data_IF_131769072402
#
_entry.id   IF_131769072402
#
_cell.length_a   1.000
_cell.length_b   1.000
_cell.length_c   1.000
_cell.angle_alpha   90.00
_cell.angle_beta   90.00
_cell.angle_gamma   90.00
#
_symmetry.space_group_name_H-M   'P 1'
#
loop_
_entity.id
_entity.type
_entity.pdbx_description
1 polymer ?
#
# COMPACT_ATOMS: atom_id res chain seq x y z
N UNK A 1 2.16 18.14 -27.25
CA UNK A 1 1.81 16.38 -26.32
C UNK A 1 0.76 15.74 -27.87
N UNK A 2 1.47 14.59 -28.30
CA UNK A 2 0.51 13.67 -29.64
C UNK A 2 -0.73 13.72 -28.84
N UNK A 3 -1.41 13.34 -30.27
CA UNK A 3 -2.90 13.16 -29.93
C UNK A 3 -3.18 11.81 -29.07
N UNK A 4 -2.56 10.66 -29.52
CA UNK A 4 -2.55 9.30 -28.69
C UNK A 4 -1.97 9.76 -26.77
N UNK A 5 -1.07 10.03 -26.68
CA UNK A 5 -1.12 10.91 -25.25
C UNK A 5 -1.87 11.67 -24.92
N UNK A 6 -2.91 12.72 -24.98
CA UNK A 6 -4.16 13.07 -24.71
C UNK A 6 -5.12 12.06 -24.55
N UNK A 7 -5.80 10.79 -25.56
CA UNK A 7 -6.62 9.70 -25.51
C UNK A 7 -5.81 8.25 -24.47
N UNK A 8 -4.90 8.43 -23.76
CA UNK A 8 -3.94 7.40 -22.88
C UNK A 8 -4.28 8.31 -21.69
N UNK A 9 -4.45 9.80 -21.30
CA UNK A 9 -4.59 10.72 -20.07
C UNK A 9 -5.69 10.33 -19.50
N UNK A 10 -6.74 11.00 -20.58
CA UNK A 10 -8.48 10.88 -20.90
C UNK A 10 -8.79 9.30 -19.97
N UNK A 11 -8.27 8.29 -20.66
CA UNK A 11 -8.90 6.80 -20.50
C UNK A 11 -8.20 6.39 -18.68
N UNK A 12 -7.26 7.13 -18.50
CA UNK A 12 -6.76 6.94 -16.83
C UNK A 12 -8.01 8.01 -15.85
N UNK A 13 -8.04 8.85 -16.48
CA UNK A 13 -8.99 9.89 -15.60
C UNK A 13 -10.21 9.48 -16.03
N UNK A 14 -11.13 9.28 -16.71
CA UNK A 14 -12.00 8.48 -17.06
C UNK A 14 -12.37 6.89 -15.74
N UNK A 15 -11.29 5.99 -16.01
CA UNK A 15 -11.52 5.06 -14.85
C UNK A 15 -11.50 5.56 -13.70
N UNK A 16 -10.86 6.48 -13.37
CA UNK A 16 -10.72 7.34 -12.23
C UNK A 16 -11.75 7.45 -11.38
N UNK A 17 -12.05 8.24 -12.35
CA UNK A 17 -13.91 9.18 -11.89
C UNK A 17 -14.99 8.23 -12.10
N UNK A 18 -14.73 7.03 -12.97
CA UNK A 18 -15.34 5.98 -12.33
C UNK A 18 -15.73 4.87 -11.75
N UNK A 19 -14.63 4.27 -10.96
CA UNK A 19 -14.31 3.96 -9.88
C UNK A 19 -14.40 5.02 -8.57
N UNK A 20 -14.80 6.00 -8.79
CA UNK A 20 -14.47 7.05 -7.68
C UNK A 20 -16.24 7.49 -7.53
N UNK A 21 -16.58 7.66 -8.82
CA UNK A 21 -17.82 7.44 -8.14
C UNK A 21 -18.30 6.40 -7.57
N UNK A 22 -18.33 5.22 -8.20
CA UNK A 22 -19.55 3.87 -7.29
C UNK A 22 -18.97 3.78 -5.69
N UNK A 23 -17.41 4.66 -5.35
CA UNK A 23 -17.38 4.75 -4.17
C UNK A 23 -18.16 5.63 -3.16
N UNK A 24 -18.59 6.73 -4.30
CA UNK A 24 -19.80 8.11 -3.67
C UNK A 24 -20.76 7.58 -3.46
N UNK A 25 -21.19 6.80 -4.92
CA UNK A 25 -22.83 6.38 -4.67
C UNK A 25 -22.96 5.90 -3.29
N UNK A 26 -22.10 5.38 -2.49
CA UNK A 26 -22.30 4.59 -1.32
C UNK A 26 -22.84 5.73 -0.09
N UNK A 27 -22.54 6.95 -0.43
CA UNK A 27 -22.14 8.34 0.59
C UNK A 27 -23.46 9.16 0.13
N UNK A 28 -24.70 8.69 0.48
CA UNK A 28 -26.00 9.47 -0.15
C UNK A 28 -26.53 10.76 0.68
N UNK A 29 -25.24 10.97 2.04
CA UNK A 29 -26.19 12.01 2.84
C UNK A 29 -24.57 12.81 3.10
N UNK A 30 -23.46 12.68 2.82
CA UNK A 30 -22.14 13.32 3.37
C UNK A 30 -22.66 14.85 3.32
N UNK A 31 -22.56 15.99 4.36
CA UNK A 31 -22.39 17.05 4.17
C UNK A 31 -20.97 17.71 4.76
N UNK A 32 -20.20 18.33 3.49
CA UNK A 32 -18.74 18.72 3.77
C UNK A 32 -19.09 20.18 4.38
N UNK A 33 -18.31 20.72 5.17
CA UNK A 33 -17.84 21.82 5.86
C UNK A 33 -17.03 22.71 4.60
N UNK A 34 -16.82 23.99 4.39
CA UNK A 34 -15.75 24.68 3.63
C UNK A 34 -14.47 24.60 3.87
N UNK A 35 -14.10 23.90 5.22
CA UNK A 35 -12.71 23.36 4.93
C UNK A 35 -12.41 22.06 4.54
N UNK A 36 -13.39 20.98 4.72
CA UNK A 36 -13.70 19.87 3.83
C UNK A 36 -13.99 19.77 2.65
N UNK A 37 -14.50 20.99 1.98
CA UNK A 37 -14.40 21.57 0.37
C UNK A 37 -13.16 21.79 -0.25
N UNK A 38 -12.10 22.11 0.88
CA UNK A 38 -10.53 22.90 0.19
C UNK A 38 -9.90 21.54 0.34
N UNK A 39 -10.02 20.76 1.57
CA UNK A 39 -9.38 19.29 1.57
C UNK A 39 -9.43 18.61 0.93
N UNK A 40 -10.80 18.74 0.62
CA UNK A 40 -10.78 17.27 -0.40
C UNK A 40 -10.57 17.48 -1.58
N UNK A 41 -10.92 19.36 -2.64
CA UNK A 41 -10.21 19.37 -3.71
C UNK A 41 -8.83 19.68 -3.45
N UNK A 42 -7.78 19.78 -2.60
CA UNK A 42 -6.53 19.48 -2.47
C UNK A 42 -6.16 17.85 -2.54
N UNK A 43 -6.93 16.87 -1.79
CA UNK A 43 -6.63 15.55 -1.87
C UNK A 43 -7.05 15.08 -3.65
N UNK A 44 -8.20 15.33 -4.28
CA UNK A 44 -7.94 14.65 -5.56
C UNK A 44 -7.28 15.83 -6.38
N UNK A 45 -7.02 16.58 -6.21
CA UNK A 45 -5.90 17.41 -7.16
C UNK A 45 -4.46 16.06 -7.24
N UNK A 46 -4.50 16.35 -5.94
CA UNK A 46 -3.12 15.32 -5.46
C UNK A 46 -2.81 13.97 -6.18
N UNK A 47 -4.27 12.99 -5.83
CA UNK A 47 -4.81 12.02 -6.79
C UNK A 47 -4.05 12.52 -8.00
N UNK A 48 -5.62 13.03 -8.78
CA UNK A 48 -5.70 13.38 -9.82
C UNK A 48 -4.38 13.50 -10.93
N UNK A 49 -3.63 14.19 -10.38
CA UNK A 49 -2.04 14.47 -10.88
C UNK A 49 -0.88 13.14 -10.78
N UNK A 50 -1.15 12.91 -10.41
CA UNK A 50 -0.97 10.98 -10.25
C UNK A 50 -1.35 10.03 -11.07
N UNK A 51 -2.51 10.01 -11.33
CA UNK A 51 -3.59 9.42 -12.45
C UNK A 51 -3.57 9.44 -13.74
N UNK A 52 -3.12 10.59 -13.96
CA UNK A 52 -2.42 11.33 -15.43
C UNK A 52 -1.62 10.06 -15.78
N UNK A 53 -0.55 10.18 -15.13
CA UNK A 53 0.74 9.92 -15.29
C UNK A 53 1.01 8.28 -14.94
N UNK A 54 0.37 7.80 -14.34
CA UNK A 54 -0.08 6.03 -13.85
C UNK A 54 0.07 5.31 -15.15
N UNK A 55 0.37 4.26 -14.84
CA UNK A 55 0.13 2.99 -16.13
C UNK A 55 -0.54 2.10 -15.37
N UNK A 56 -0.86 1.61 -14.08
CA UNK A 56 -1.44 0.91 -13.10
C UNK A 56 -2.40 1.09 -13.18
N UNK A 57 -3.62 0.33 -13.23
CA UNK A 57 -4.94 -0.08 -12.90
C UNK A 57 -5.11 -0.14 -12.07
N UNK A 58 -4.51 -1.25 -10.74
CA UNK A 58 -4.66 -1.14 -9.61
C UNK A 58 -4.39 0.16 -8.77
N UNK A 59 -3.04 1.05 -9.50
CA UNK A 59 -2.72 2.06 -8.49
C UNK A 59 -3.95 3.12 -8.75
N UNK A 60 -4.50 3.16 -9.86
CA UNK A 60 -5.83 3.84 -10.05
C UNK A 60 -6.92 3.58 -8.83
N UNK A 61 -7.03 2.29 -8.49
CA UNK A 61 -8.19 1.78 -7.63
C UNK A 61 -7.72 2.17 -6.59
N UNK A 62 -6.27 2.31 -6.06
CA UNK A 62 -5.86 3.07 -4.98
C UNK A 62 -5.99 4.28 -4.46
N UNK A 63 -6.11 5.08 -5.75
CA UNK A 63 -6.37 6.42 -5.77
C UNK A 63 -7.80 6.68 -5.65
N UNK A 64 -8.54 5.78 -6.00
CA UNK A 64 -9.96 6.10 -5.93
C UNK A 64 -10.37 5.40 -4.03
N UNK A 65 -10.06 4.60 -4.09
CA UNK A 65 -10.11 3.98 -2.67
C UNK A 65 -10.11 4.94 -1.35
N UNK A 66 -8.94 5.86 -1.78
CA UNK A 66 -8.18 6.60 -0.84
C UNK A 66 -8.63 7.79 -1.03
N UNK A 67 -9.57 8.39 -2.15
CA UNK A 67 -10.24 9.68 -1.99
C UNK A 67 -11.40 9.29 -1.44
N UNK A 68 -12.09 7.98 -2.10
CA UNK A 68 -13.37 7.93 -1.51
C UNK A 68 -13.73 7.93 0.35
N UNK A 69 -12.26 7.27 0.74
CA UNK A 69 -12.51 6.78 2.17
C UNK A 69 -12.42 8.05 2.90
N UNK A 70 -11.38 9.64 2.09
CA UNK A 70 -12.02 10.24 3.36
C UNK A 70 -12.93 11.22 3.30
N UNK A 71 -13.77 11.35 2.15
CA UNK A 71 -15.31 11.53 1.88
C UNK A 71 -16.50 10.70 3.19
N UNK A 72 -16.14 9.73 3.50
CA UNK A 72 -16.43 8.30 4.11
C UNK A 72 -16.74 8.85 5.95
N UNK A 73 -16.00 10.13 6.21
CA UNK A 73 -15.86 10.20 8.00
C UNK A 73 -14.21 10.20 8.12
N UNK A 74 -13.18 10.31 7.72
CA UNK A 74 -11.79 10.32 8.12
C UNK A 74 -11.14 11.30 6.96
N UNK A 75 -11.30 12.54 7.91
CA UNK A 75 -11.29 13.91 7.39
C UNK A 75 -9.70 14.06 7.49
N UNK A 76 -9.08 13.49 7.91
CA UNK A 76 -7.35 13.88 8.46
C UNK A 76 -6.41 14.33 7.22
N UNK A 77 -7.10 15.24 6.30
CA UNK A 77 -6.35 15.47 4.93
C UNK A 77 -4.26 15.37 5.18
N UNK A 78 -4.13 15.55 6.24
CA UNK A 78 -2.76 15.61 6.27
C UNK A 78 -2.32 14.47 5.80
N UNK A 79 -2.96 13.17 6.56
CA UNK A 79 -2.72 11.94 6.49
C UNK A 79 -2.95 11.31 5.31
N UNK A 80 -4.56 11.82 4.67
CA UNK A 80 -4.51 11.24 3.12
C UNK A 80 -3.24 12.09 2.48
N UNK A 81 -3.52 13.12 2.21
CA UNK A 81 -1.90 13.61 1.46
C UNK A 81 -0.75 12.54 1.61
N UNK A 82 -0.13 12.67 3.11
CA UNK A 82 1.10 11.52 3.17
C UNK A 82 0.55 10.09 2.51
N UNK A 83 -0.84 9.50 2.55
CA UNK A 83 -0.64 8.07 1.88
C UNK A 83 -0.75 8.63 0.75
N UNK A 84 -1.41 9.20 -0.41
CA UNK A 84 -1.37 9.35 -1.86
C UNK A 84 0.29 9.51 -2.23
N UNK A 85 1.32 10.60 -1.41
CA UNK A 85 2.50 10.84 -1.67
C UNK A 85 3.05 9.16 -1.59
N UNK A 86 3.13 8.11 -0.79
CA UNK A 86 3.55 6.75 -0.63
C UNK A 86 3.17 5.62 -1.21
N UNK A 87 1.78 5.87 -1.85
CA UNK A 87 0.72 5.33 -3.07
C UNK A 87 1.84 5.53 -4.43
N UNK A 88 1.82 6.50 -4.31
CA UNK A 88 2.27 7.24 -5.87
C UNK A 88 3.91 7.13 -5.77
N UNK A 89 4.67 6.62 -4.71
CA UNK A 89 5.85 6.25 -4.89
C UNK A 89 5.97 4.79 -4.75
N UNK A 90 4.94 3.59 -4.19
CA UNK A 90 4.66 2.67 -4.36
C UNK A 90 4.65 2.12 -5.82
N UNK A 91 4.88 0.93 -5.80
CA UNK A 91 4.71 -0.16 -7.39
C UNK A 91 4.02 -1.34 -6.62
N UNK A 92 3.68 -2.02 -7.93
CA UNK A 92 2.40 -3.01 -7.35
C UNK A 92 2.87 -4.14 -6.42
N UNK A 93 4.08 -4.32 -6.97
CA UNK A 93 4.95 -5.31 -5.76
C UNK A 93 5.25 -5.33 -4.74
N UNK A 94 5.23 -3.81 -4.17
CA UNK A 94 5.60 -3.58 -2.46
C UNK A 94 4.09 -3.72 -2.02
N UNK A 95 2.89 -3.21 -2.32
CA UNK A 95 1.53 -3.56 -2.45
C UNK A 95 1.52 -4.94 -2.03
N UNK A 96 1.62 -5.63 -2.82
CA UNK A 96 1.94 -7.47 -2.80
C UNK A 96 2.40 -7.84 -1.85
N UNK A 97 3.61 -7.09 -1.36
CA UNK A 97 4.68 -7.70 -0.61
C UNK A 97 3.81 -7.38 0.95
N UNK A 98 3.30 -5.95 1.21
CA UNK A 98 2.49 -5.45 2.32
C UNK A 98 1.23 -6.34 2.66
N UNK A 99 0.52 -6.58 1.86
CA UNK A 99 -0.86 -7.50 1.93
C UNK A 99 0.03 -8.76 2.13
N UNK A 100 0.69 -9.34 1.50
CA UNK A 100 1.34 -10.86 2.04
C UNK A 100 1.26 -10.91 3.36
N UNK A 101 2.69 -9.81 3.55
CA UNK A 101 3.07 -10.22 5.24
C UNK A 101 1.89 -9.38 6.37
N UNK A 102 1.39 -8.87 5.93
CA UNK A 102 -0.16 -7.91 7.09
C UNK A 102 -1.58 -9.38 7.18
N UNK A 103 -1.38 -9.50 6.33
CA UNK A 103 -2.41 -11.51 6.29
C UNK A 103 -1.77 -12.80 7.17
N UNK A 104 -0.82 -12.21 7.54
CA UNK A 104 0.33 -13.48 7.91
C UNK A 104 -0.41 -13.78 9.38
N UNK A 105 -0.24 -15.02 9.85
CA UNK A 105 -0.62 -15.29 11.35
C UNK A 105 0.37 -14.91 12.06
N UNK A 106 -0.32 -14.07 13.61
CA UNK A 106 0.99 -14.08 14.80
C UNK A 106 1.69 -15.10 15.22
N UNK A 107 2.36 -15.07 15.13
CA UNK A 107 4.02 -16.31 15.26
C UNK A 107 3.57 -16.66 16.55
N UNK A 108 3.49 -17.74 17.05
CA UNK A 108 3.39 -18.39 19.04
C UNK A 108 5.16 -18.82 19.39
N UNK A 109 5.58 -18.12 18.40
CA UNK A 109 7.01 -18.59 18.75
C UNK A 109 7.64 -17.94 19.92
N UNK A 110 7.86 -17.90 20.75
CA UNK A 110 8.71 -17.31 22.01
C UNK A 110 9.24 -15.76 21.56
N UNK A 111 10.32 -16.21 20.90
CA UNK A 111 11.25 -15.79 20.26
C UNK A 111 10.54 -14.29 19.20
N UNK A 112 9.22 -14.63 19.01
CA UNK A 112 8.69 -13.67 18.11
C UNK A 112 7.03 -13.24 18.57
N UNK A 113 7.08 -13.73 19.27
CA UNK A 113 5.46 -13.50 20.11
C UNK A 113 5.03 -12.41 19.64
N UNK A 114 3.79 -12.15 19.20
CA UNK A 114 2.70 -11.18 19.07
C UNK A 114 3.16 -10.78 17.21
N UNK A 115 3.92 -11.24 16.84
CA UNK A 115 4.55 -10.75 15.51
C UNK A 115 3.64 -11.40 14.47
N UNK A 116 3.36 -10.55 13.44
CA UNK A 116 3.44 -11.15 11.83
C UNK A 116 4.69 -11.24 10.90
N UNK A 117 5.81 -12.78 11.60
CA UNK A 117 6.96 -12.88 10.57
C UNK A 117 6.53 -13.30 9.11
N UNK A 118 7.37 -13.22 8.50
CA UNK A 118 7.99 -14.47 7.39
C UNK A 118 9.62 -13.79 7.34
N UNK A 119 10.16 -14.91 6.38
CA UNK A 119 11.41 -15.28 6.32
C UNK A 119 11.42 -14.64 4.65
N UNK A 120 12.18 -13.94 4.43
CA UNK A 120 12.86 -13.39 3.39
C UNK A 120 13.12 -14.63 2.01
N UNK A 121 13.93 -15.16 2.20
CA UNK A 121 14.55 -16.73 1.83
C UNK A 121 14.43 -17.87 2.94
N UNK A 122 14.54 -19.16 2.38
CA UNK A 122 14.95 -20.12 3.45
C UNK A 122 15.51 -20.12 3.99
N UNK A 123 14.52 -20.16 5.59
CA UNK A 123 15.57 -19.74 7.11
C UNK A 123 15.09 -20.72 7.84
N UNK A 124 16.01 -21.22 8.30
CA UNK A 124 15.79 -22.45 9.75
C UNK A 124 15.18 -22.17 10.81
N UNK A 125 14.66 -21.03 10.82
CA UNK A 125 14.61 -20.13 12.33
C UNK A 125 12.80 -20.27 12.31
N UNK A 126 12.52 -19.57 10.77
CA UNK A 126 11.22 -19.69 10.77
C UNK A 126 10.32 -20.73 9.46
N UNK A 127 10.68 -22.42 9.80
CA UNK A 127 10.09 -23.01 9.04
C UNK A 127 8.76 -23.47 8.51
N UNK A 128 8.10 -22.76 9.24
CA UNK A 128 6.41 -22.79 9.42
C UNK A 128 5.58 -21.97 8.50
N UNK A 129 6.45 -21.10 7.95
CA UNK A 129 5.90 -19.87 7.23
C UNK A 129 6.75 -19.89 5.71
N UNK A 130 6.14 -20.39 4.70
CA UNK A 130 6.40 -19.96 3.41
C UNK A 130 7.73 -18.63 3.22
N UNK A 131 8.84 -18.61 3.08
CA UNK A 131 9.05 -17.34 2.51
C UNK A 131 9.23 -17.05 1.58
N UNK A 132 9.39 -15.22 1.85
CA UNK A 132 8.66 -14.41 0.50
C UNK A 132 8.83 -14.27 -0.72
N UNK A 133 10.12 -15.13 -1.11
CA UNK A 133 10.24 -15.36 -2.02
C UNK A 133 9.68 -16.40 -2.92
N UNK A 134 8.46 -17.25 -2.53
CA UNK A 134 8.02 -18.14 -3.04
C UNK A 134 6.47 -17.78 -3.63
N UNK A 135 6.48 -16.37 -3.14
CA UNK A 135 5.02 -16.10 -3.41
C UNK A 135 5.22 -15.32 -5.04
N UNK A 136 6.85 -15.11 -5.55
CA UNK A 136 7.28 -13.97 -6.71
C UNK A 136 8.20 -15.24 -7.34
N UNK A 137 7.63 -15.94 -8.30
CA UNK A 137 8.20 -16.57 -9.63
C UNK A 137 9.11 -15.75 -10.06
N UNK A 138 8.66 -14.86 -10.61
CA UNK A 138 9.13 -13.32 -11.70
C UNK A 138 10.94 -12.80 -11.12
N UNK A 139 10.82 -12.60 -9.63
CA UNK A 139 11.65 -12.09 -8.97
C UNK A 139 12.75 -12.72 -8.69
N UNK A 140 14.24 -12.14 -8.70
CA UNK A 140 15.33 -12.72 -8.47
C UNK A 140 15.38 -12.15 -6.50
N UNK A 141 16.23 -12.95 -5.86
CA UNK A 141 16.11 -12.46 -4.31
C UNK A 141 16.92 -10.99 -4.24
N UNK A 142 18.03 -10.27 -4.86
CA UNK A 142 17.84 -9.06 -5.12
C UNK A 142 17.35 -8.01 -5.12
N UNK A 143 16.01 -8.30 -6.49
CA UNK A 143 15.04 -7.81 -6.57
C UNK A 143 13.81 -7.23 -5.62
N UNK A 144 13.49 -8.96 -4.95
CA UNK A 144 12.96 -8.77 -4.25
C UNK A 144 13.69 -7.82 -2.58
N UNK A 145 15.20 -8.01 -2.19
CA UNK A 145 15.33 -7.55 -1.22
C UNK A 145 15.46 -6.02 -1.62
N UNK A 146 15.96 -5.19 -2.81
CA UNK A 146 15.00 -3.66 -3.09
C UNK A 146 14.08 -3.27 -2.49
N UNK A 147 12.87 -4.53 -2.96
CA UNK A 147 11.17 -4.03 -2.65
C UNK A 147 11.33 -3.59 -0.78
N UNK A 148 12.05 -4.39 -0.54
CA UNK A 148 11.89 -4.99 1.29
C UNK A 148 13.04 -3.73 1.56
N UNK A 149 13.65 -3.17 1.03
CA UNK A 149 14.82 -2.45 1.44
C UNK A 149 13.72 -0.97 1.38
N UNK A 150 12.95 -1.09 0.17
CA UNK A 150 12.30 0.49 0.04
C UNK A 150 10.93 0.30 1.26
N UNK A 151 10.57 -0.42 1.27
CA UNK A 151 9.55 -0.59 2.22
C UNK A 151 10.07 -0.47 3.83
N UNK A 152 11.26 -0.99 4.11
CA UNK A 152 12.38 -0.46 5.06
C UNK A 152 12.05 1.12 5.65
N UNK A 153 12.49 1.87 4.15
CA UNK A 153 13.04 3.06 4.41
C UNK A 153 11.69 3.96 4.56
N UNK A 154 10.91 3.33 4.37
CA UNK A 154 9.54 4.35 4.33
C UNK A 154 8.88 3.59 5.67
N UNK A 155 9.33 3.10 6.74
CA UNK A 155 8.87 2.65 7.86
C UNK A 155 7.82 1.43 7.46
N UNK A 156 7.02 0.83 6.67
CA UNK A 156 6.02 -0.02 6.42
C UNK A 156 6.37 -1.72 6.85
N UNK A 157 7.94 -1.51 6.57
CA UNK A 157 8.71 -3.19 7.32
C UNK A 157 9.64 -3.03 8.17
N UNK A 158 9.57 -3.75 9.29
CA UNK A 158 10.73 -4.16 10.18
C UNK A 158 11.66 -5.17 9.54
N UNK A 159 12.87 -4.98 9.91
CA UNK A 159 13.59 -5.83 9.83
C UNK A 159 14.26 -6.76 10.91
N UNK A 160 13.05 -7.53 11.38
CA UNK A 160 14.01 -8.20 12.91
C UNK A 160 14.54 -9.00 12.84
N UNK A 161 15.66 -9.34 11.59
CA UNK A 161 16.29 -10.18 11.29
C UNK A 161 17.98 -9.00 12.16
N UNK A 162 18.02 -7.75 12.06
CA UNK A 162 19.27 -7.25 12.54
C UNK A 162 18.92 -7.13 14.20
N UNK A 163 20.81 -7.32 14.77
CA UNK A 163 21.21 -7.81 16.07
C UNK A 163 21.20 -9.32 16.79
N UNK A 164 20.06 -10.60 16.35
CA UNK A 164 19.92 -11.84 16.19
C UNK A 164 21.49 -12.28 15.43
N UNK A 165 22.30 -13.15 16.43
CA UNK A 165 23.17 -13.37 15.98
C UNK A 165 23.09 -14.38 14.55
N UNK A 166 22.09 -14.97 13.89
CA UNK A 166 21.76 -16.49 13.62
C UNK A 166 20.56 -15.67 11.92
N UNK A 167 20.49 -14.66 12.30
CA UNK A 167 19.54 -14.29 11.13
C UNK A 167 20.69 -12.90 10.81
N UNK A 168 21.00 -12.77 9.32
CA UNK A 168 21.63 -11.51 8.17
C UNK A 168 20.41 -10.77 8.42
N UNK A 169 20.76 -9.45 8.13
CA UNK A 169 20.26 -8.31 7.77
C UNK A 169 19.30 -8.59 6.47
N UNK A 170 18.41 -8.49 5.98
CA UNK A 170 16.70 -8.59 5.35
C UNK A 170 16.30 -9.91 5.32
N UNK A 171 16.57 -10.31 6.44
CA UNK A 171 15.76 -12.22 6.57
C UNK A 171 14.88 -12.21 6.94
N UNK A 172 14.22 -11.73 8.08
CA UNK A 172 12.85 -11.97 8.67
C UNK A 172 12.45 -10.22 8.84
N UNK A 173 11.43 -10.36 8.08
CA UNK A 173 10.85 -9.01 7.60
C UNK A 173 9.33 -9.43 8.63
N UNK A 174 8.57 -7.52 9.47
CA UNK A 174 7.52 -7.85 10.35
C UNK A 174 6.56 -6.45 9.78
N UNK A 175 5.52 -6.85 9.20
CA UNK A 175 4.96 -5.19 9.00
C UNK A 175 4.68 -4.52 10.17
N UNK A 176 4.69 -3.04 9.82
CA UNK A 176 4.31 -2.18 10.85
C UNK A 176 3.08 -1.64 10.86
N UNK A 177 2.93 -1.03 11.71
CA UNK A 177 1.13 -0.32 12.03
C UNK A 177 1.27 0.57 11.01
N UNK A 178 2.18 1.53 10.60
CA UNK A 178 1.60 2.46 9.47
C UNK A 178 1.54 1.24 8.52
N UNK A 179 1.96 0.15 7.67
CA UNK A 179 1.66 -1.07 6.84
C UNK A 179 -0.14 -1.17 6.82
N UNK A 180 -0.09 -1.30 8.29
CA UNK A 180 -2.05 -1.70 8.20
C UNK A 180 -2.43 -0.55 8.00
N UNK A 181 -2.57 0.54 8.36
CA UNK A 181 -3.05 1.90 8.00
C UNK A 181 -3.30 2.18 6.65
N UNK A 182 -2.11 1.95 6.00
CA UNK A 182 -1.71 2.35 4.40
C UNK A 182 -2.62 1.78 3.82
N UNK A 183 -2.37 0.22 3.96
CA UNK A 183 -3.75 -1.23 3.20
C UNK A 183 -5.23 -0.69 3.57
N UNK A 184 -5.08 -0.04 4.82
CA UNK A 184 -6.68 0.38 5.27
C UNK A 184 -7.04 1.58 4.08
N UNK A 185 -6.59 2.57 4.37
CA UNK A 185 -6.44 3.77 3.78
C UNK A 185 -6.97 3.74 1.91
N UNK A 186 -6.35 2.61 1.33
CA UNK A 186 -6.36 2.58 -0.19
C UNK A 186 -7.39 0.81 -0.84
N UNK A 187 -8.21 0.83 0.59
CA UNK A 187 -8.88 -0.50 0.13
C UNK A 187 -8.25 -1.79 -0.22
N UNK A 188 -7.13 -1.79 0.43
CA UNK A 188 -6.07 -3.43 0.40
C UNK A 188 -6.34 -3.94 1.74
N UNK A 189 -6.94 -3.57 2.72
CA UNK A 189 -7.10 -4.17 3.88
C UNK A 189 -8.21 -5.70 3.68
N UNK A 190 -7.72 -6.84 3.71
CA UNK A 190 -8.71 -7.56 3.78
C UNK A 190 -10.05 -7.84 5.09
N UNK A 191 -10.92 -7.96 4.68
CA UNK A 191 -12.50 -8.46 5.46
C UNK A 191 -11.82 -9.51 6.75
N UNK A 192 -11.54 -8.80 7.69
CA UNK A 192 -11.18 -9.45 9.51
C UNK A 192 -12.74 -10.35 9.48
#
# INVERSE_FOLDING_TARGET
MSKKGQEFAQKRVDAFLEKLGTRLEALENCTLSQEDEEGFFDLFQAAYERVVRTRSEDRIDRFAALVGSCLGGDKNWDEAEAAVRLVSDLTDIHIRILVIVTNLRVSDRESFEGLKIIPLIDNKIIDDVPPLISKFDQLSEAALKMYCSELISKGLLHDEGIGRWSSGSLNLLVPTALADWLLEKIGEFGDR
#
